data_IF_060415075889
#
_entry.id   IF_060415075889
#
_cell.length_a   1.000
_cell.length_b   1.000
_cell.length_c   1.000
_cell.angle_alpha   90.00
_cell.angle_beta   90.00
_cell.angle_gamma   90.00
#
_symmetry.space_group_name_H-M   'P 1'
#
loop_
_entity.id
_entity.type
_entity.pdbx_description
1 polymer ?
#
# COMPACT_ATOMS: atom_id res chain seq x y z
N UNK A 1 17.63 -4.86 4.34
CA UNK A 1 17.32 -6.07 3.74
C UNK A 1 18.95 -6.40 3.61
N UNK A 2 19.44 -7.22 3.37
CA UNK A 2 20.94 -7.66 2.89
C UNK A 2 21.79 -6.92 1.32
N UNK A 3 20.83 -6.38 1.15
CA UNK A 3 20.92 -5.87 -0.17
C UNK A 3 21.48 -4.51 -0.17
N UNK A 4 21.37 -3.89 1.18
CA UNK A 4 21.71 -2.43 1.42
C UNK A 4 20.44 -1.72 1.70
N UNK A 5 19.34 -2.28 1.75
CA UNK A 5 17.66 -1.71 1.54
C UNK A 5 17.46 -1.48 3.10
N UNK A 6 17.31 0.14 3.36
CA UNK A 6 16.34 0.11 5.19
C UNK A 6 15.09 0.07 4.59
N UNK A 7 14.09 0.03 5.44
CA UNK A 7 12.85 -0.02 5.78
C UNK A 7 12.34 0.47 6.36
N UNK A 8 11.24 1.39 6.45
CA UNK A 8 10.56 2.08 7.76
C UNK A 8 9.72 2.13 7.59
N UNK A 9 8.25 1.16 8.26
CA UNK A 9 6.70 1.78 8.40
C UNK A 9 6.80 3.21 9.20
N UNK A 10 5.69 4.04 8.55
CA UNK A 10 5.30 4.82 9.18
C UNK A 10 3.82 4.92 9.00
N UNK A 11 3.14 4.22 10.55
CA UNK A 11 1.74 4.12 10.99
C UNK A 11 0.96 5.86 11.24
N UNK A 12 1.40 6.53 11.89
CA UNK A 12 0.63 7.55 11.75
C UNK A 12 1.74 8.99 11.96
N UNK A 13 1.44 10.22 11.44
CA UNK A 13 1.95 11.37 11.22
C UNK A 13 1.50 12.13 12.80
N UNK A 14 2.63 11.44 13.81
CA UNK A 14 2.75 12.25 14.96
C UNK A 14 3.10 13.62 15.11
N UNK A 15 3.46 13.97 16.43
CA UNK A 15 3.94 15.03 16.86
C UNK A 15 5.76 15.06 16.16
N UNK A 16 6.13 13.88 16.43
CA UNK A 16 7.34 13.25 16.60
C UNK A 16 7.78 12.94 15.11
N UNK A 17 6.79 12.58 14.24
CA UNK A 17 6.84 11.72 13.56
C UNK A 17 8.15 11.73 12.16
N UNK A 18 8.55 13.19 12.00
CA UNK A 18 9.67 13.79 11.21
C UNK A 18 11.31 12.97 11.91
N UNK A 19 11.31 13.42 13.03
CA UNK A 19 12.45 13.29 13.86
C UNK A 19 12.52 11.80 14.29
N UNK A 20 11.54 11.29 14.63
CA UNK A 20 11.57 9.79 14.30
C UNK A 20 12.22 9.06 12.73
N UNK A 21 11.81 9.29 11.86
CA UNK A 21 12.13 9.22 10.36
C UNK A 21 13.38 9.36 10.32
N UNK A 22 13.77 10.52 10.68
CA UNK A 22 15.62 11.16 10.32
C UNK A 22 16.26 10.62 11.26
N UNK A 23 15.73 10.07 12.09
CA UNK A 23 16.67 9.48 13.07
C UNK A 23 16.06 7.79 12.79
N UNK A 24 15.56 7.11 12.35
CA UNK A 24 15.43 5.89 11.98
C UNK A 24 16.45 5.54 10.69
N UNK A 25 16.24 6.74 10.18
CA UNK A 25 16.80 6.72 8.67
C UNK A 25 18.26 6.24 8.36
N UNK A 26 18.67 7.47 9.45
CA UNK A 26 20.29 7.55 10.06
C UNK A 26 20.78 7.05 10.64
N UNK A 27 20.01 5.89 11.46
CA UNK A 27 20.57 4.78 11.82
C UNK A 27 20.46 3.57 10.92
N UNK A 28 19.78 3.21 10.01
CA UNK A 28 19.89 1.98 8.74
C UNK A 28 20.61 2.73 7.87
N UNK A 29 21.48 3.97 7.67
CA UNK A 29 22.33 4.21 6.73
C UNK A 29 24.01 3.80 7.74
N UNK A 30 23.86 3.96 9.10
CA UNK A 30 24.67 4.02 9.85
C UNK A 30 25.14 2.18 9.35
N UNK A 31 24.27 1.35 9.51
CA UNK A 31 24.41 -0.13 9.77
C UNK A 31 23.96 -0.60 8.05
N UNK A 32 24.55 0.53 7.34
CA UNK A 32 25.23 0.08 6.29
C UNK A 32 23.55 0.28 4.67
N UNK A 33 22.69 0.48 4.99
CA UNK A 33 21.40 0.87 4.18
C UNK A 33 22.06 2.15 3.41
N UNK A 34 22.26 2.16 2.02
CA UNK A 34 21.96 2.90 0.84
C UNK A 34 20.76 3.37 0.03
N UNK A 35 19.47 2.77 0.32
CA UNK A 35 18.70 2.85 -0.11
C UNK A 35 17.58 2.60 0.66
N UNK A 36 15.94 3.36 0.40
CA UNK A 36 15.14 3.14 1.72
C UNK A 36 13.94 3.08 0.86
N UNK A 37 13.34 2.10 1.55
CA UNK A 37 11.52 2.27 1.40
C UNK A 37 11.05 3.22 3.24
N UNK A 38 9.81 3.60 2.53
CA UNK A 38 9.34 4.14 3.10
C UNK A 38 7.44 3.72 3.04
N UNK A 39 7.35 3.10 3.96
CA UNK A 39 5.77 2.31 3.99
C UNK A 39 4.63 3.10 4.14
N UNK A 40 4.05 3.65 3.87
CA UNK A 40 2.55 4.70 4.17
C UNK A 40 1.21 3.68 4.00
N UNK A 41 1.47 2.34 3.92
CA UNK A 41 0.68 1.55 4.23
C UNK A 41 -0.35 1.26 4.82
N UNK A 42 -1.57 1.76 4.75
CA UNK A 42 -2.54 1.48 6.13
C UNK A 42 -2.47 3.11 7.04
N UNK A 43 -1.44 3.83 6.78
CA UNK A 43 -1.74 5.29 7.42
C UNK A 43 -2.50 6.34 6.79
N UNK A 44 -3.45 6.91 7.75
CA UNK A 44 -4.47 7.12 7.19
C UNK A 44 -4.18 8.84 7.55
N UNK A 45 -2.99 8.79 7.73
CA UNK A 45 -2.18 10.96 7.90
C UNK A 45 -2.37 11.14 9.01
N UNK A 46 -2.48 12.30 9.92
CA UNK A 46 -2.00 12.73 10.95
C UNK A 46 -2.01 14.15 11.08
N UNK A 47 -1.14 14.90 11.71
CA UNK A 47 -0.64 16.36 11.96
C UNK A 47 0.30 16.39 10.14
N UNK A 48 -0.24 17.84 10.01
CA UNK A 48 -0.19 18.02 8.56
C UNK A 48 1.17 19.07 8.24
N UNK A 49 1.89 19.60 9.46
CA UNK A 49 3.08 20.30 9.08
C UNK A 49 3.86 18.93 9.49
N UNK A 50 3.29 18.09 10.34
CA UNK A 50 4.29 16.57 10.12
C UNK A 50 4.61 16.26 9.05
N UNK A 51 3.63 16.03 8.23
CA UNK A 51 3.50 15.48 6.89
C UNK A 51 4.64 16.53 5.67
N UNK A 52 4.76 17.89 6.03
CA UNK A 52 5.46 18.91 5.82
C UNK A 52 6.86 18.77 5.68
N UNK A 53 7.05 18.72 7.11
CA UNK A 53 8.68 18.63 7.27
C UNK A 53 8.98 17.44 7.15
N UNK A 54 8.25 16.29 7.14
CA UNK A 54 8.97 14.95 6.46
C UNK A 54 8.99 14.80 5.02
N UNK A 55 8.41 15.50 4.36
CA UNK A 55 8.54 16.12 3.02
C UNK A 55 9.79 16.53 2.69
N UNK A 56 9.94 17.64 3.77
CA UNK A 56 11.75 18.50 3.44
C UNK A 56 12.63 17.59 3.98
N UNK A 57 12.59 16.08 4.72
CA UNK A 57 13.91 15.84 4.46
C UNK A 57 14.31 15.17 3.56
N UNK A 58 13.71 14.86 2.47
CA UNK A 58 13.96 14.38 0.81
C UNK A 58 13.94 15.10 0.07
N UNK A 59 13.71 16.75 0.05
CA UNK A 59 13.89 17.79 -0.99
C UNK A 59 14.32 19.10 -0.74
N UNK A 60 14.91 19.77 -1.39
CA UNK A 60 15.64 21.28 -1.60
C UNK A 60 14.70 21.77 -0.97
N UNK A 61 15.41 23.04 -0.43
CA UNK A 61 14.19 24.10 0.09
C UNK A 61 13.55 25.04 -0.67
N UNK A 62 12.79 25.57 0.07
CA UNK A 62 11.54 26.15 -0.98
C UNK A 62 10.81 25.98 -1.95
N UNK A 63 10.65 24.39 -2.09
CA UNK A 63 9.82 23.49 -2.84
C UNK A 63 8.54 23.31 -2.15
N UNK A 64 7.63 23.52 -3.34
CA UNK A 64 6.07 23.33 -3.10
C UNK A 64 6.34 21.41 -2.61
N UNK A 65 5.42 21.27 -1.62
CA UNK A 65 5.33 19.67 -0.88
C UNK A 65 3.16 20.02 -1.11
N UNK A 66 2.49 21.50 -1.15
CA UNK A 66 0.97 21.06 -1.29
C UNK A 66 0.59 22.77 -1.05
N UNK A 67 -0.65 22.30 -2.19
CA UNK A 67 -1.18 23.89 -2.37
C UNK A 67 -2.66 23.59 -1.38
N UNK A 68 -3.31 24.78 -0.77
CA UNK A 68 -4.61 24.68 -0.92
C UNK A 68 -5.54 25.30 -1.83
N UNK A 69 -6.55 24.99 -1.92
CA UNK A 69 -7.37 25.87 -2.97
C UNK A 69 -8.84 26.12 -2.07
N UNK A 70 -9.19 27.03 -1.74
CA UNK A 70 -10.49 26.96 -1.06
C UNK A 70 -11.42 28.07 -2.08
N UNK A 71 -12.20 28.71 -1.67
CA UNK A 71 -13.80 29.59 -2.10
C UNK A 71 -12.96 30.92 -2.22
N UNK A 72 -12.56 31.37 -0.81
CA UNK A 72 -12.00 32.76 -0.64
C UNK A 72 -10.26 32.19 -0.72
N UNK A 73 -9.49 33.68 -0.92
CA UNK A 73 -8.35 34.25 -1.34
C UNK A 73 -7.24 33.73 0.16
N UNK A 74 -8.15 33.73 1.58
CA UNK A 74 -7.56 33.62 2.79
C UNK A 74 -7.55 31.88 2.69
N UNK A 75 -7.80 31.35 2.35
CA UNK A 75 -8.14 29.69 2.13
C UNK A 75 -7.31 29.25 1.14
N UNK A 76 -6.50 29.97 0.18
CA UNK A 76 -5.23 29.55 -0.69
C UNK A 76 -4.08 29.37 0.47
N UNK A 77 -3.50 28.79 0.39
CA UNK A 77 -1.57 28.54 0.93
C UNK A 77 -1.00 27.67 -0.19
N UNK A 78 0.03 27.95 0.01
CA UNK A 78 1.19 27.18 -0.50
C UNK A 78 2.07 26.72 0.78
N UNK A 79 2.47 25.00 0.65
CA UNK A 79 3.59 24.67 1.73
C UNK A 79 4.22 24.59 1.03
N UNK A 80 5.52 25.20 1.37
CA UNK A 80 6.95 24.58 1.33
C UNK A 80 7.63 23.95 2.28
N UNK A 81 8.99 23.61 1.69
CA UNK A 81 10.18 22.83 2.21
C UNK A 81 11.32 24.12 2.76
N UNK A 82 11.28 24.37 4.17
CA UNK A 82 12.30 25.03 5.03
C UNK A 82 13.80 25.64 5.36
N UNK A 83 14.35 23.53 5.39
CA UNK A 83 15.76 23.97 5.89
C UNK A 83 16.31 22.47 5.10
N UNK A 84 15.46 22.02 3.62
CA UNK A 84 16.37 21.38 2.73
C UNK A 84 16.65 19.95 2.90
N UNK A 85 16.83 18.99 1.93
CA UNK A 85 17.35 17.59 2.11
C UNK A 85 18.32 17.40 3.08
N UNK A 86 18.03 16.31 4.13
CA UNK A 86 18.90 15.68 4.74
C UNK A 86 19.64 14.05 4.59
N UNK A 87 18.75 13.91 3.27
CA UNK A 87 19.20 12.54 2.73
C UNK A 87 19.34 12.75 0.92
N UNK A 88 20.45 13.54 0.49
CA UNK A 88 20.84 14.00 -0.66
C UNK A 88 20.96 12.56 -1.78
N UNK A 89 20.05 12.62 -2.55
CA UNK A 89 20.51 11.33 -3.75
C UNK A 89 20.40 10.02 -2.78
N UNK A 90 19.63 9.62 -1.73
CA UNK A 90 18.94 8.11 -0.81
C UNK A 90 17.94 8.10 -2.12
N UNK A 91 18.04 6.49 -3.03
CA UNK A 91 17.28 5.92 -3.64
C UNK A 91 15.98 5.63 -2.53
N UNK A 92 14.93 6.08 -3.08
CA UNK A 92 13.70 6.20 -2.26
C UNK A 92 12.48 5.69 -3.00
N UNK A 93 11.89 4.14 -2.41
CA UNK A 93 10.33 4.35 -2.59
C UNK A 93 9.76 4.18 -1.54
N UNK A 94 8.44 4.81 -2.03
CA UNK A 94 7.56 4.83 -0.86
C UNK A 94 6.27 3.57 -1.79
N UNK A 95 5.90 2.65 -0.41
CA UNK A 95 4.62 2.00 -0.49
C UNK A 95 3.36 2.72 0.09
N UNK A 96 2.56 2.72 -0.83
CA UNK A 96 0.90 3.01 -0.44
C UNK A 96 -0.30 1.96 -0.91
N UNK A 97 -0.99 2.44 -0.20
CA UNK A 97 -2.33 1.39 -0.20
C UNK A 97 -3.64 2.20 0.16
N UNK A 98 -5.20 1.79 -0.34
CA UNK A 98 -6.08 2.36 -0.34
C UNK A 98 -6.53 2.76 0.98
N UNK A 99 -5.72 2.80 1.92
CA UNK A 99 -5.92 3.09 3.38
C UNK A 99 -4.94 4.51 3.87
N UNK A 100 -3.93 4.59 2.93
CA UNK A 100 -3.30 5.74 3.27
C UNK A 100 -4.09 7.25 2.48
N UNK A 101 -4.19 8.45 3.51
CA UNK A 101 -4.62 9.21 3.50
C UNK A 101 -4.11 10.18 3.92
N UNK A 102 -5.14 11.32 3.53
CA UNK A 102 -4.01 12.87 4.18
C UNK A 102 -2.75 13.17 3.96
N UNK A 103 -2.04 13.35 5.20
CA UNK A 103 -0.55 13.52 5.57
C UNK A 103 0.25 12.61 4.56
N UNK A 104 -0.28 11.37 4.56
CA UNK A 104 0.49 10.51 3.56
C UNK A 104 0.61 10.31 2.14
N UNK A 105 -0.75 11.54 2.08
CA UNK A 105 -0.92 11.54 0.23
C UNK A 105 -0.33 12.77 -0.17
N UNK A 106 -0.28 13.28 0.27
CA UNK A 106 0.96 14.71 0.61
C UNK A 106 2.03 14.25 0.24
N UNK A 107 2.43 13.17 1.29
CA UNK A 107 4.08 13.41 1.39
C UNK A 107 4.20 12.59 -0.22
N UNK A 108 3.46 11.20 -0.22
CA UNK A 108 4.04 10.67 -1.74
C UNK A 108 3.30 11.52 -2.45
N UNK A 109 2.26 12.16 -2.67
CA UNK A 109 2.40 13.16 -3.68
C UNK A 109 3.42 14.38 -4.20
N UNK A 110 3.91 14.96 -3.20
CA UNK A 110 4.73 15.43 -3.10
C UNK A 110 6.00 15.05 -3.69
N UNK A 111 6.73 13.84 -3.13
CA UNK A 111 7.63 13.38 -3.33
C UNK A 111 7.49 12.45 -5.31
N UNK A 112 6.38 11.98 -5.64
CA UNK A 112 6.15 11.38 -6.50
C UNK A 112 6.30 12.67 -8.08
N UNK A 113 5.64 13.84 -7.71
CA UNK A 113 5.91 14.79 -8.52
C UNK A 113 6.98 15.50 -8.66
N UNK A 114 7.97 15.89 -7.75
CA UNK A 114 9.24 16.04 -7.73
C UNK A 114 9.75 15.16 -7.85
N UNK A 115 9.75 14.11 -8.74
CA UNK A 115 10.26 13.07 -8.88
C UNK A 115 11.38 12.36 -7.87
N UNK A 116 11.63 12.98 -6.84
CA UNK A 116 12.02 12.29 -5.72
C UNK A 116 12.04 10.70 -5.18
N UNK A 117 11.37 10.36 -5.24
CA UNK A 117 10.21 8.97 -5.35
C UNK A 117 9.72 7.94 -6.17
N UNK A 118 9.89 7.33 -5.95
CA UNK A 118 9.27 5.79 -7.15
C UNK A 118 7.75 5.27 -5.56
N UNK A 119 6.38 5.48 -6.46
CA UNK A 119 5.24 5.30 -5.82
C UNK A 119 4.94 4.25 -6.08
N UNK A 120 5.27 2.66 -5.27
CA UNK A 120 4.85 1.45 -5.46
C UNK A 120 3.68 0.82 -4.46
N UNK A 121 2.16 0.46 -5.36
CA UNK A 121 1.59 -0.34 -4.18
C UNK A 121 0.30 -0.40 -5.00
N UNK A 122 -0.72 0.22 -4.35
CA UNK A 122 -2.29 0.30 -4.77
C UNK A 122 -2.88 2.29 -4.32
N UNK A 123 -3.73 2.28 -5.53
CA UNK A 123 -4.07 3.72 -4.97
C UNK A 123 -4.60 4.21 -3.80
N UNK A 124 -3.94 5.50 -3.39
CA UNK A 124 -3.98 5.90 -2.18
C UNK A 124 -6.24 6.08 -2.12
N UNK A 125 -6.03 6.63 -1.03
CA UNK A 125 -7.79 6.58 -0.41
C UNK A 125 -8.59 7.58 -1.37
N UNK A 126 -7.75 8.60 -1.55
CA UNK A 126 -8.09 9.99 -2.07
C UNK A 126 -9.13 11.35 -1.19
N UNK A 127 -8.70 11.37 0.21
CA UNK A 127 -9.05 12.36 0.94
C UNK A 127 -7.96 13.99 0.76
N UNK A 128 -8.36 14.23 -0.35
CA UNK A 128 -7.89 15.87 -0.67
C UNK A 128 -8.54 16.93 -0.34
N UNK A 129 -9.38 16.85 0.95
CA UNK A 129 -10.18 17.71 1.47
C UNK A 129 -9.56 18.43 2.79
N UNK A 130 -9.00 20.11 3.34
CA UNK A 130 -8.69 20.38 4.46
C UNK A 130 -10.25 20.72 4.98
N UNK A 131 -10.08 20.23 6.68
CA UNK A 131 -11.34 20.78 7.41
C UNK A 131 -10.94 21.65 8.68
N UNK A 132 -11.16 23.02 7.98
CA UNK A 132 -11.09 24.13 9.58
C UNK A 132 -11.69 23.72 10.65
N UNK A 133 -11.15 23.95 11.92
CA UNK A 133 -12.00 24.22 13.09
C UNK A 133 -12.38 25.88 13.66
N UNK A 134 -14.39 25.92 13.77
CA UNK A 134 -14.26 27.52 13.81
C UNK A 134 -14.77 27.35 15.59
N UNK A 135 -13.79 28.27 16.35
CA UNK A 135 -14.83 27.99 17.34
C UNK A 135 -16.25 28.97 17.95
N UNK A 136 -17.40 28.27 18.69
CA UNK A 136 -18.50 28.78 18.74
C UNK A 136 -18.53 29.94 20.27
N UNK A 137 -19.71 30.58 19.79
CA UNK A 137 -20.18 30.39 21.58
C UNK A 137 -20.52 29.36 21.74
N UNK A 138 -20.40 29.56 23.65
CA UNK A 138 -20.42 28.45 24.35
C UNK A 138 -19.86 27.22 24.24
N UNK A 139 -18.47 27.45 23.55
CA UNK A 139 -17.30 26.53 23.55
C UNK A 139 -17.33 25.18 22.90
N UNK A 140 -19.03 24.72 21.90
CA UNK A 140 -18.96 23.78 20.85
C UNK A 140 -17.65 24.48 19.67
N UNK A 141 -17.35 23.79 18.67
CA UNK A 141 -16.48 23.91 17.56
C UNK A 141 -17.61 23.06 16.46
N UNK A 142 -17.57 24.30 15.01
CA UNK A 142 -17.42 23.33 13.78
C UNK A 142 -16.33 23.16 13.20
N UNK A 143 -16.58 21.74 12.85
CA UNK A 143 -15.44 21.35 11.88
C UNK A 143 -16.05 21.31 10.16
N UNK A 144 -15.64 22.38 9.66
CA UNK A 144 -16.06 22.83 7.76
C UNK A 144 -14.90 22.39 6.92
N UNK A 145 -15.25 21.81 6.33
CA UNK A 145 -14.59 21.56 4.84
C UNK A 145 -14.77 23.23 4.17
N UNK A 146 -13.02 24.09 3.94
CA UNK A 146 -13.05 25.15 3.43
C UNK A 146 -12.10 25.26 2.48
N UNK A 147 -11.00 24.23 1.94
CA UNK A 147 -10.28 23.58 0.82
C UNK A 147 -9.95 22.90 0.42
N UNK A 148 -9.64 22.46 -0.92
CA UNK A 148 -8.72 20.95 -1.41
C UNK A 148 -7.59 21.03 -1.65
N UNK A 149 -6.83 20.03 -1.01
CA UNK A 149 -5.47 19.69 -1.29
C UNK A 149 -5.28 19.30 -2.61
N UNK A 150 -4.12 20.18 -3.15
CA UNK A 150 -3.63 20.20 -4.74
C UNK A 150 -1.94 19.71 -4.24
N UNK A 151 -0.97 19.10 -5.31
CA UNK A 151 -0.10 17.92 -5.47
C UNK A 151 0.81 19.19 -6.15
N UNK A 152 2.04 19.29 -6.22
CA UNK A 152 3.22 20.45 -6.29
C UNK A 152 3.00 20.67 -8.45
N UNK A 153 2.25 19.56 -9.30
CA UNK A 153 1.61 19.55 -10.50
C UNK A 153 0.71 20.11 -10.92
N UNK A 154 -0.12 20.15 -9.42
CA UNK A 154 -1.50 21.00 -9.30
C UNK A 154 -2.56 20.19 -9.93
N UNK A 155 -2.59 18.60 -9.59
CA UNK A 155 -3.61 17.75 -9.65
C UNK A 155 -4.22 17.36 -8.01
N UNK A 156 -5.49 17.69 -8.04
CA UNK A 156 -6.33 17.49 -7.18
C UNK A 156 -6.32 15.68 -6.47
N UNK A 157 -6.31 15.55 -5.15
CA UNK A 157 -5.82 14.58 -4.37
C UNK A 157 -7.34 14.01 -4.50
N UNK A 158 -8.31 14.96 -4.02
CA UNK A 158 -9.60 14.52 -3.59
C UNK A 158 -10.37 13.52 -4.83
N UNK A 159 -10.77 12.22 -4.23
CA UNK A 159 -11.66 11.10 -5.20
C UNK A 159 -13.23 12.11 -5.15
N UNK A 160 -14.09 12.05 -6.30
CA UNK A 160 -15.07 12.19 -6.94
C UNK A 160 -15.77 11.62 -5.85
N UNK A 161 -17.26 12.15 -5.10
CA UNK A 161 -18.01 11.45 -4.72
C UNK A 161 -19.13 11.15 -5.45
N UNK A 162 -19.93 11.66 -6.25
CA UNK A 162 -21.11 11.58 -6.58
C UNK A 162 -21.29 11.04 -8.14
N UNK A 163 -22.21 9.93 -8.14
CA UNK A 163 -22.08 9.28 -9.45
C UNK A 163 -20.86 7.96 -9.83
N UNK A 164 -19.81 8.20 -8.80
CA UNK A 164 -18.71 6.96 -8.77
C UNK A 164 -18.72 5.61 -8.28
N UNK A 165 -20.23 5.28 -8.18
CA UNK A 165 -19.91 3.72 -7.93
C UNK A 165 -18.98 2.94 -8.20
N UNK A 166 -18.16 3.03 -8.92
CA UNK A 166 -16.88 2.78 -9.86
C UNK A 166 -15.65 2.31 -8.67
N UNK A 167 -15.65 3.52 -7.68
CA UNK A 167 -14.80 3.57 -7.09
C UNK A 167 -14.68 2.70 -5.90
N UNK A 168 -16.06 1.63 -5.75
CA UNK A 168 -16.56 0.45 -4.90
C UNK A 168 -16.43 -1.17 -5.70
N UNK A 169 -16.86 -0.94 -7.19
CA UNK A 169 -17.12 -1.83 -7.78
C UNK A 169 -16.15 -2.85 -7.73
N UNK A 170 -14.96 -2.02 -8.09
CA UNK A 170 -13.39 -3.42 -8.52
C UNK A 170 -12.78 -3.11 -7.55
N UNK A 171 -12.98 -3.85 -6.26
CA UNK A 171 -12.34 -4.05 -5.07
C UNK A 171 -12.19 -5.46 -5.04
N UNK A 172 -11.46 -5.74 -3.99
CA UNK A 172 -10.44 -7.32 -3.97
C UNK A 172 -10.17 -7.72 -2.38
N UNK A 173 -10.46 -8.83 -1.58
CA UNK A 173 -10.07 -9.12 -0.14
C UNK A 173 -8.55 -9.16 -0.96
N UNK A 174 -7.61 -9.11 0.06
CA UNK A 174 -6.43 -9.47 -0.08
C UNK A 174 -6.63 -10.30 1.23
N UNK A 175 -5.04 -11.75 0.81
CA UNK A 175 -4.93 -12.91 1.95
C UNK A 175 -4.89 -12.25 2.97
N UNK A 176 -4.36 -10.77 3.36
CA UNK A 176 -4.10 -10.27 4.97
C UNK A 176 -5.61 -10.01 5.08
N UNK A 177 -7.11 -10.19 4.81
CA UNK A 177 -8.40 -9.42 4.74
C UNK A 177 -8.42 -7.78 4.53
N UNK A 178 -7.36 -7.32 3.72
CA UNK A 178 -7.88 -6.02 3.41
C UNK A 178 -8.15 -5.86 2.16
N UNK A 179 -9.46 -4.78 2.37
CA UNK A 179 -9.84 -4.18 0.86
C UNK A 179 -8.75 -3.38 -0.12
N UNK A 180 -8.67 -3.89 -1.39
CA UNK A 180 -7.39 -3.06 -2.37
C UNK A 180 -8.33 -2.59 -3.13
N UNK A 181 -8.26 -1.83 -4.24
CA UNK A 181 -9.13 -1.16 -6.11
C UNK A 181 -8.04 -2.45 -6.32
N UNK A 182 -8.71 -2.90 -7.36
CA UNK A 182 -7.83 -3.65 -8.30
C UNK A 182 -7.31 -2.78 -9.73
N UNK A 183 -8.26 -1.83 -10.55
CA UNK A 183 -7.65 -0.72 -10.81
C UNK A 183 -6.99 0.59 -10.11
N UNK A 184 -6.25 0.75 -11.12
CA UNK A 184 -5.23 2.00 -10.89
C UNK A 184 -6.17 3.56 -11.40
N UNK A 185 -7.14 3.41 -11.92
CA UNK A 185 -7.74 4.20 -12.48
C UNK A 185 -6.94 4.99 -13.93
N UNK A 186 -6.84 4.40 -15.14
CA UNK A 186 -6.31 4.47 -16.69
C UNK A 186 -7.37 5.74 -16.86
N UNK A 187 -8.59 5.83 -16.98
CA UNK A 187 -9.47 6.57 -16.99
C UNK A 187 -9.30 8.03 -16.47
N UNK A 188 -8.17 8.45 -15.38
CA UNK A 188 -8.12 9.28 -14.94
C UNK A 188 -7.42 10.82 -15.72
N UNK A 189 -7.65 11.83 -15.23
CA UNK A 189 -7.04 13.30 -16.10
C UNK A 189 -5.49 13.11 -15.72
N UNK A 190 -4.59 13.03 -17.04
CA UNK A 190 -3.27 12.88 -16.77
C UNK A 190 -2.76 14.02 -16.43
N UNK A 191 -1.53 14.28 -15.64
CA UNK A 191 -0.75 15.22 -15.52
C UNK A 191 0.79 14.73 -15.68
N UNK A 192 1.52 15.54 -15.55
CA UNK A 192 2.50 15.83 -15.68
C UNK A 192 3.71 15.93 -14.27
N UNK A 193 4.89 15.20 -13.65
CA UNK A 193 5.80 15.53 -12.67
C UNK A 193 6.23 16.47 -13.34
N UNK A 194 7.45 17.47 -12.06
CA UNK A 194 8.25 18.39 -12.77
C UNK A 194 9.34 17.70 -13.23
N UNK A 195 9.66 16.68 -13.33
CA UNK A 195 10.87 15.46 -14.38
C UNK A 195 9.94 15.55 -15.48
N UNK A 196 8.49 15.53 -15.56
CA UNK A 196 7.88 14.77 -17.05
C UNK A 196 7.20 13.34 -17.19
N UNK A 197 7.62 12.86 -15.75
CA UNK A 197 6.82 11.37 -16.07
C UNK A 197 5.37 11.39 -16.06
N UNK A 198 4.64 10.62 -16.36
CA UNK A 198 2.55 10.48 -16.24
C UNK A 198 2.31 10.16 -14.85
N UNK A 199 1.81 11.62 -14.51
CA UNK A 199 0.78 11.39 -13.25
C UNK A 199 0.16 11.40 -13.37
N UNK A 200 -1.51 10.79 -12.61
CA UNK A 200 -2.95 10.78 -12.56
C UNK A 200 -3.02 11.73 -11.45
N UNK A 201 -4.17 12.73 -11.97
CA UNK A 201 -5.09 13.33 -10.84
C UNK A 201 -6.46 12.79 -10.25
N UNK A 202 -7.25 13.14 -9.28
CA UNK A 202 -8.51 12.81 -8.76
C UNK A 202 -8.61 11.46 -8.68
N UNK A 203 -8.90 11.38 -7.74
CA UNK A 203 -9.16 10.14 -7.02
C UNK A 203 -7.86 9.46 -6.06
N UNK A 204 -6.87 9.93 -5.68
CA UNK A 204 -5.85 9.86 -4.40
C UNK A 204 -4.34 9.64 -5.08
N UNK A 205 -3.36 9.09 -4.63
CA UNK A 205 -2.15 9.27 -5.41
C UNK A 205 -1.86 7.75 -5.88
N UNK A 206 -2.25 7.64 -7.34
CA UNK A 206 -1.88 6.63 -7.93
C UNK A 206 -0.33 6.03 -8.11
N UNK A 207 -0.57 5.07 -7.80
CA UNK A 207 0.91 4.66 -7.70
C UNK A 207 1.96 4.73 -9.02
N UNK A 208 3.50 4.90 -9.18
CA UNK A 208 4.09 4.74 -10.46
C UNK A 208 4.09 3.28 -10.91
N UNK A 209 4.34 2.20 -9.98
CA UNK A 209 3.87 0.82 -10.40
C UNK A 209 2.92 0.29 -9.22
N UNK A 210 1.66 -0.08 -10.40
CA UNK A 210 0.94 -0.53 -9.22
C UNK A 210 1.14 -2.13 -9.44
N UNK A 211 1.02 -2.86 -7.82
CA UNK A 211 1.75 -3.91 -7.69
C UNK A 211 0.51 -3.96 -6.18
N UNK A 212 -0.40 -4.96 -6.81
CA UNK A 212 -1.32 -5.41 -5.26
C UNK A 212 -0.57 -6.47 -4.63
N UNK A 213 -1.04 -6.60 -3.21
CA UNK A 213 -0.48 -7.66 -2.19
C UNK A 213 -0.89 -9.49 -2.69
N UNK A 214 -0.77 -10.41 -2.25
CA UNK A 214 -1.43 -11.65 -3.01
C UNK A 214 -3.29 -11.33 -2.66
N UNK A 215 -4.26 -11.43 -3.66
CA UNK A 215 -5.56 -11.57 -3.50
C UNK A 215 -6.09 -12.80 -3.10
N UNK A 216 -7.54 -12.57 -2.46
CA UNK A 216 -8.34 -13.94 -2.79
C UNK A 216 -8.70 -13.91 -4.42
N UNK A 217 -9.18 -14.81 -4.31
CA UNK A 217 -10.04 -15.78 -5.73
C UNK A 217 -11.66 -15.35 -5.33
N UNK A 218 -12.27 -15.09 -6.05
CA UNK A 218 -14.08 -14.73 -5.71
C UNK A 218 -14.30 -15.74 -5.28
N UNK A 219 -14.17 -16.80 -5.27
CA UNK A 219 -14.37 -17.84 -4.49
C UNK A 219 -13.90 -18.10 -3.12
N UNK A 220 -12.41 -17.96 -3.16
CA UNK A 220 -11.94 -17.83 -1.97
C UNK A 220 -12.61 -16.35 -0.74
N UNK A 221 -12.68 -15.16 -1.71
CA UNK A 221 -13.35 -13.98 -1.26
C UNK A 221 -14.74 -14.67 -0.26
N UNK A 222 -15.59 -15.18 -1.35
CA UNK A 222 -17.30 -15.68 -0.99
C UNK A 222 -17.00 -16.38 0.35
N UNK A 223 -15.73 -17.25 0.55
CA UNK A 223 -15.98 -17.94 1.66
C UNK A 223 -15.24 -17.30 3.02
N UNK A 224 -14.41 -16.58 2.75
CA UNK A 224 -13.81 -15.48 4.03
C UNK A 224 -15.04 -14.55 4.27
N UNK A 225 -15.87 -14.01 3.36
CA UNK A 225 -17.06 -13.21 4.04
C UNK A 225 -18.01 -13.71 4.54
N UNK A 226 -18.21 -15.58 4.55
CA UNK A 226 -18.94 -16.16 4.84
C UNK A 226 -18.19 -16.28 6.63
N UNK A 227 -17.32 -16.21 6.54
CA UNK A 227 -16.80 -16.44 7.80
C UNK A 227 -17.03 -15.18 8.87
N UNK A 228 -16.64 -14.03 8.24
CA UNK A 228 -16.61 -13.05 8.93
C UNK A 228 -17.71 -12.52 9.74
N UNK A 229 -19.11 -13.24 8.92
CA UNK A 229 -20.14 -13.16 9.98
C UNK A 229 -19.64 -13.98 11.65
N UNK A 230 -18.71 -14.47 11.77
CA UNK A 230 -18.90 -15.29 12.84
C UNK A 230 -16.83 -14.35 13.34
N UNK A 231 -16.89 -13.10 12.72
CA UNK A 231 -15.77 -12.75 13.08
C UNK A 231 -14.33 -12.39 14.28
N UNK A 232 -15.45 -12.02 15.67
CA UNK A 232 -15.44 -12.62 17.23
C UNK A 232 -14.86 -13.76 17.33
N UNK A 233 -15.92 -14.44 17.26
CA UNK A 233 -15.84 -15.89 17.44
C UNK A 233 -14.34 -16.82 17.20
N UNK A 234 -13.95 -16.41 15.49
CA UNK A 234 -13.03 -16.21 14.90
C UNK A 234 -11.56 -15.83 15.43
N UNK A 235 -11.30 -14.67 15.22
CA UNK A 235 -10.15 -14.12 16.10
C UNK A 235 -10.45 -14.52 17.36
N UNK A 236 -11.11 -14.89 18.51
CA UNK A 236 -10.94 -15.58 19.53
C UNK A 236 -10.23 -17.24 19.34
N UNK A 237 -10.88 -17.72 18.75
CA UNK A 237 -10.47 -19.04 18.60
C UNK A 237 -9.05 -19.28 17.30
N UNK A 238 -8.86 -18.55 16.99
CA UNK A 238 -7.51 -18.72 16.03
C UNK A 238 -6.04 -18.05 17.47
N UNK A 239 -6.67 -16.92 18.01
CA UNK A 239 -5.60 -16.64 19.27
C UNK A 239 -5.60 -18.05 19.89
N UNK A 240 -6.77 -18.92 20.55
CA UNK A 240 -6.53 -19.98 21.27
C UNK A 240 -5.61 -20.89 20.86
N UNK A 241 -5.95 -21.66 19.46
CA UNK A 241 -5.79 -22.44 18.80
C UNK A 241 -4.41 -21.99 18.53
N UNK A 242 -3.52 -20.76 18.60
CA UNK A 242 -2.23 -20.42 18.15
C UNK A 242 -1.40 -20.57 19.58
N UNK A 243 -2.18 -20.43 20.90
CA UNK A 243 -1.78 -20.79 22.11
C UNK A 243 -1.31 -22.26 22.39
N UNK A 244 -2.18 -23.25 21.88
CA UNK A 244 -2.40 -24.33 22.40
C UNK A 244 -1.02 -24.90 21.10
N UNK A 245 -1.10 -24.13 19.72
CA UNK A 245 -0.18 -24.90 18.22
C UNK A 245 1.22 -25.02 19.29
N UNK A 246 1.83 -23.48 20.24
CA UNK A 246 3.27 -23.25 20.50
C UNK A 246 3.33 -24.28 21.26
N UNK A 247 2.30 -24.52 22.11
CA UNK A 247 2.66 -25.54 23.58
C UNK A 247 2.89 -26.46 23.44
N UNK A 248 2.68 -27.04 22.44
CA UNK A 248 2.38 -28.50 22.32
C UNK A 248 3.78 -28.69 21.39
N UNK A 249 4.56 -27.49 20.82
CA UNK A 249 5.53 -27.44 20.03
C UNK A 249 6.30 -26.52 20.43
N UNK A 250 7.15 -26.29 21.96
CA UNK A 250 8.22 -25.72 22.66
C UNK A 250 9.17 -25.24 21.53
N UNK A 251 9.74 -26.35 20.66
CA UNK A 251 11.35 -26.18 20.13
C UNK A 251 10.75 -25.89 18.88
N UNK A 252 9.88 -25.48 17.90
CA UNK A 252 9.46 -25.24 16.45
C UNK A 252 10.15 -24.20 16.17
N UNK A 253 10.73 -24.24 14.82
CA UNK A 253 11.61 -23.34 14.33
C UNK A 253 10.62 -21.90 14.67
N UNK A 254 10.53 -21.23 14.58
CA UNK A 254 9.82 -19.31 14.03
C UNK A 254 9.84 -19.81 12.98
N UNK A 255 8.42 -19.26 12.69
CA UNK A 255 8.07 -18.89 11.33
C UNK A 255 8.00 -20.59 9.99
N UNK A 256 7.73 -21.75 11.45
CA UNK A 256 7.39 -23.39 10.78
C UNK A 256 6.15 -22.58 10.06
N UNK A 257 6.21 -23.25 9.09
CA UNK A 257 4.67 -23.36 8.35
C UNK A 257 3.84 -24.37 8.76
N UNK A 258 2.00 -24.20 8.62
CA UNK A 258 1.35 -24.59 9.38
C UNK A 258 1.05 -25.80 8.15
N UNK A 259 1.14 -27.49 8.57
CA UNK A 259 0.80 -28.33 8.04
C UNK A 259 -0.68 -28.33 7.68
N UNK A 260 -1.06 -29.67 6.76
CA UNK A 260 -2.79 -29.77 6.63
C UNK A 260 -3.04 -30.26 7.52
N UNK A 261 -2.58 -30.98 8.35
CA UNK A 261 -2.46 -31.88 10.01
C UNK A 261 -3.15 -31.01 10.51
N UNK A 262 -2.23 -30.03 10.78
CA UNK A 262 -2.34 -28.59 11.87
C UNK A 262 -3.74 -27.85 11.18
N UNK A 263 -4.02 -27.65 10.12
CA UNK A 263 -4.96 -27.05 9.34
C UNK A 263 -6.38 -27.80 9.48
N UNK A 264 -6.33 -29.05 9.61
CA UNK A 264 -7.64 -29.72 10.10
C UNK A 264 -7.98 -29.89 11.14
N UNK A 265 -6.73 -29.96 12.34
CA UNK A 265 -6.97 -29.54 13.89
C UNK A 265 -7.49 -28.20 14.38
N UNK A 266 -7.57 -26.98 13.10
CA UNK A 266 -7.61 -25.80 13.62
C UNK A 266 -8.95 -25.91 13.14
N UNK A 267 -10.04 -26.20 11.84
CA UNK A 267 -11.06 -26.70 11.83
C UNK A 267 -11.92 -27.21 12.11
N UNK A 268 -11.41 -28.66 12.97
CA UNK A 268 -12.10 -29.11 14.31
C UNK A 268 -12.58 -28.29 14.92
N UNK A 269 -11.42 -26.70 16.21
CA UNK A 269 -11.45 -26.30 16.44
C UNK A 269 -12.63 -25.33 16.24
N UNK A 270 -12.49 -24.69 15.30
CA UNK A 270 -13.63 -24.16 14.45
C UNK A 270 -15.07 -24.40 14.98
N UNK A 271 -15.36 -25.31 14.72
CA UNK A 271 -16.71 -26.49 15.11
C UNK A 271 -16.82 -26.71 16.70
N UNK A 272 -15.60 -27.38 17.25
CA UNK A 272 -15.94 -27.39 18.30
C UNK A 272 -16.39 -26.07 19.38
N UNK A 273 -15.98 -24.57 18.80
CA UNK A 273 -16.51 -23.36 19.34
C UNK A 273 -17.59 -22.74 18.87
N UNK A 274 -18.58 -23.59 17.89
CA UNK A 274 -19.97 -23.21 17.83
C UNK A 274 -19.67 -22.29 16.38
N UNK A 275 -18.59 -22.15 15.57
CA UNK A 275 -18.62 -21.62 14.32
C UNK A 275 -18.38 -22.38 13.28
N UNK A 276 -20.07 -22.57 13.13
CA UNK A 276 -20.52 -23.22 11.80
C UNK A 276 -20.47 -22.89 10.56
N UNK A 277 -19.23 -23.10 9.96
CA UNK A 277 -19.16 -22.52 8.44
C UNK A 277 -19.10 -24.10 7.83
N UNK A 278 -19.57 -23.69 7.15
CA UNK A 278 -20.40 -25.00 6.14
C UNK A 278 -18.60 -25.63 5.29
N UNK A 279 -18.46 -27.02 6.10
CA UNK A 279 -17.19 -27.52 5.71
C UNK A 279 -16.53 -27.37 4.05
N UNK A 280 -17.02 -27.03 2.91
CA UNK A 280 -16.99 -26.72 1.52
C UNK A 280 -16.46 -25.03 1.41
N UNK A 281 -17.09 -24.07 2.73
CA UNK A 281 -15.90 -22.96 2.76
C UNK A 281 -14.77 -22.37 3.12
N UNK A 282 -14.78 -23.96 4.03
CA UNK A 282 -13.55 -23.83 5.05
C UNK A 282 -12.11 -24.18 4.29
N UNK A 283 -12.63 -24.90 3.57
CA UNK A 283 -11.85 -25.58 2.31
C UNK A 283 -11.54 -24.59 1.53
N UNK A 284 -12.28 -24.01 0.70
CA UNK A 284 -12.01 -22.95 0.18
C UNK A 284 -11.52 -21.61 0.33
N UNK A 285 -11.57 -21.64 2.13
CA UNK A 285 -11.01 -20.35 2.52
C UNK A 285 -9.12 -20.64 3.35
N UNK A 286 -9.32 -21.76 2.51
CA UNK A 286 -7.93 -22.76 3.23
C UNK A 286 -6.37 -21.99 3.09
N UNK A 287 -6.20 -21.30 2.02
CA UNK A 287 -5.04 -20.20 1.71
C UNK A 287 -5.17 -19.05 2.84
N UNK A 288 -6.21 -18.40 3.12
CA UNK A 288 -6.64 -17.49 4.15
C UNK A 288 -6.45 -18.01 5.42
N UNK A 289 -7.32 -18.93 6.22
CA UNK A 289 -6.61 -19.76 6.88
C UNK A 289 -5.24 -19.99 7.60
N UNK A 290 -4.89 -20.35 6.76
CA UNK A 290 -3.41 -21.08 7.02
C UNK A 290 -2.30 -19.71 7.09
N UNK A 291 -2.30 -18.85 6.24
CA UNK A 291 -2.22 -17.55 6.19
C UNK A 291 -2.75 -16.71 7.50
N UNK A 292 -3.80 -16.87 8.30
CA UNK A 292 -3.67 -16.31 9.59
C UNK A 292 -3.43 -16.68 10.64
N UNK A 293 -3.16 -18.15 10.41
CA UNK A 293 -2.86 -18.98 10.94
C UNK A 293 -1.39 -19.12 11.50
N UNK A 294 -0.64 -19.18 10.33
CA UNK A 294 0.58 -18.39 10.40
C UNK A 294 0.74 -17.10 11.22
N UNK A 295 0.44 -16.09 10.76
CA UNK A 295 0.96 -14.64 11.24
C UNK A 295 0.10 -14.82 12.42
N UNK A 296 -0.60 -15.33 13.38
CA UNK A 296 -1.02 -15.53 14.85
C UNK A 296 -0.07 -16.25 15.29
N UNK A 297 0.15 -17.36 15.25
CA UNK A 297 1.23 -18.48 15.68
C UNK A 297 3.09 -17.34 15.72
N UNK A 298 3.16 -16.60 14.34
CA UNK A 298 4.73 -15.95 14.88
C UNK A 298 4.70 -15.28 15.63
N UNK A 299 3.21 -14.18 15.61
CA UNK A 299 2.68 -13.20 16.82
C UNK A 299 3.05 -13.99 17.91
N UNK A 300 2.57 -14.89 18.42
CA UNK A 300 2.62 -15.53 19.68
C UNK A 300 4.16 -16.31 19.90
N UNK A 301 5.27 -16.67 19.02
CA UNK A 301 6.16 -16.70 19.26
C UNK A 301 7.03 -15.72 19.49
N UNK A 302 7.53 -14.78 18.73
CA UNK A 302 8.61 -13.64 18.53
C UNK A 302 7.79 -12.24 18.27
N UNK A 303 6.65 -11.98 19.15
CA UNK A 303 5.68 -10.78 19.45
C UNK A 303 5.71 -9.76 17.96
N UNK A 304 5.37 -8.87 18.25
CA UNK A 304 5.30 -7.89 16.60
C UNK A 304 6.23 -8.41 15.61
N UNK A 305 7.69 -8.84 15.75
CA UNK A 305 8.57 -8.76 14.79
C UNK A 305 8.35 -9.99 13.83
N UNK A 306 7.58 -11.24 14.82
CA UNK A 306 7.40 -12.48 13.80
C UNK A 306 6.16 -12.10 12.95
N UNK A 307 5.08 -11.68 13.46
CA UNK A 307 3.97 -10.63 12.89
C UNK A 307 4.21 -10.40 11.31
N UNK A 308 5.19 -8.96 11.72
CA UNK A 308 5.93 -8.87 10.18
C UNK A 308 6.60 -9.07 9.78
N UNK A 309 7.89 -10.12 10.14
CA UNK A 309 8.65 -10.79 9.08
C UNK A 309 7.75 -11.82 8.12
N UNK A 310 6.36 -12.78 8.77
CA UNK A 310 4.97 -13.48 8.19
C UNK A 310 4.74 -12.49 7.13
N UNK A 311 3.85 -11.28 7.60
CA UNK A 311 3.68 -10.18 6.71
C UNK A 311 4.40 -9.98 5.49
N UNK A 312 5.79 -9.96 5.47
CA UNK A 312 6.50 -9.46 4.49
C UNK A 312 6.98 -10.54 3.40
N UNK A 313 6.49 -11.82 3.97
CA UNK A 313 6.82 -13.02 3.28
C UNK A 313 5.84 -13.47 2.02
N UNK A 314 4.48 -12.35 2.11
CA UNK A 314 4.00 -12.64 1.41
C UNK A 314 3.08 -10.96 0.84
N UNK A 315 4.54 -10.13 0.98
CA UNK A 315 4.09 -8.91 0.38
C UNK A 315 4.91 -8.36 -0.77
N UNK A 316 3.71 -8.98 -2.25
CA UNK A 316 4.31 -8.79 -3.74
C UNK A 316 4.82 -6.94 -3.83
N UNK A 317 3.90 -5.73 -3.33
CA UNK A 317 4.64 -4.46 -3.31
C UNK A 317 6.21 -4.48 -2.96
N UNK A 318 6.23 -5.17 -1.59
CA UNK A 318 7.29 -4.90 -0.88
C UNK A 318 8.92 -5.71 -1.52
N UNK A 319 8.24 -6.97 -1.80
CA UNK A 319 9.16 -7.45 -2.36
C UNK A 319 9.78 -6.72 -3.85
N UNK A 320 8.48 -6.55 -3.99
CA UNK A 320 8.91 -5.54 -5.87
C UNK A 320 9.60 -4.41 -5.68
N UNK A 321 9.40 -3.69 -4.48
CA UNK A 321 10.16 -2.67 -4.31
C UNK A 321 11.90 -3.17 -3.87
N UNK A 322 11.90 -4.12 -2.82
CA UNK A 322 13.77 -4.87 -2.62
C UNK A 322 14.17 -4.84 -3.89
N UNK A 323 13.44 -6.10 -4.89
CA UNK A 323 13.92 -6.13 -6.20
C UNK A 323 14.65 -4.79 -6.91
N UNK A 324 13.53 -4.56 -7.06
CA UNK A 324 13.93 -2.66 -7.66
C UNK A 324 15.23 -1.96 -7.19
N UNK A 325 15.25 -1.81 -5.62
CA UNK A 325 16.40 -1.07 -5.09
C UNK A 325 17.34 -1.77 -5.51
N UNK A 326 17.70 -3.12 -4.94
CA UNK A 326 18.45 -3.92 -5.70
C UNK A 326 19.50 -3.39 -6.95
N UNK A 327 18.27 -3.57 -7.77
CA UNK A 327 19.31 -3.16 -8.88
C UNK A 327 19.38 -1.68 -9.16
N UNK A 328 18.35 -0.64 -8.69
CA UNK A 328 18.87 0.53 -9.27
C UNK A 328 20.24 1.33 -8.03
N UNK A 329 20.94 2.58 -8.62
CA UNK A 329 21.91 2.77 -8.51
C UNK A 329 21.77 4.24 -7.96
N UNK A 330 20.36 4.78 -8.94
CA UNK A 330 20.03 6.08 -8.77
C UNK A 330 18.38 6.37 -8.52
N UNK A 331 17.55 7.49 -8.11
CA UNK A 331 16.61 7.51 -8.50
C UNK A 331 15.85 7.71 -9.40
N UNK A 332 16.81 8.06 -10.67
CA UNK A 332 16.85 8.21 -12.26
C UNK A 332 17.05 6.73 -12.57
N UNK A 333 17.96 5.95 -12.46
CA UNK A 333 17.69 4.50 -12.28
C UNK A 333 16.64 3.34 -11.85
N UNK A 334 15.68 4.30 -11.28
CA UNK A 334 14.72 3.28 -10.58
C UNK A 334 12.79 3.84 -11.59
N UNK A 335 13.45 5.11 -11.96
CA UNK A 335 12.45 5.48 -12.74
C UNK A 335 12.63 4.53 -14.36
N UNK A 336 14.05 4.38 -14.71
CA UNK A 336 13.96 3.95 -16.03
C UNK A 336 13.51 1.94 -16.45
N UNK A 337 14.03 1.70 -14.85
CA UNK A 337 13.23 0.14 -14.89
C UNK A 337 12.21 0.14 -14.93
N UNK A 338 11.37 0.84 -14.41
CA UNK A 338 9.90 1.04 -14.02
C UNK A 338 9.64 1.31 -16.09
N UNK A 339 9.90 1.96 -16.38
CA UNK A 339 9.58 2.44 -17.65
C UNK A 339 10.08 1.32 -19.00
N UNK A 340 11.19 1.11 -18.52
CA UNK A 340 11.83 -0.35 -19.51
C UNK A 340 10.66 -1.81 -19.26
N UNK A 341 10.19 -1.70 -18.16
CA UNK A 341 9.49 -2.86 -18.31
C UNK A 341 7.55 -2.62 -18.94
N UNK A 342 7.47 -1.18 -18.27
CA UNK A 342 5.96 -1.06 -19.15
C UNK A 342 6.20 -1.09 -20.45
N UNK A 343 7.16 -0.85 -20.99
CA UNK A 343 7.55 -1.02 -22.61
C UNK A 343 7.35 -2.11 -22.67
N UNK A 344 8.00 -2.94 -22.60
CA UNK A 344 8.30 -4.71 -23.00
C UNK A 344 7.05 -5.05 -22.66
N UNK A 345 6.12 -4.71 -20.93
CA UNK A 345 4.69 -5.03 -21.03
C UNK A 345 3.67 -5.03 -22.51
N UNK A 346 4.04 -3.18 -22.97
CA UNK A 346 3.22 -3.17 -23.83
C UNK A 346 3.68 -3.59 -25.27
N UNK A 347 4.89 -3.81 -25.42
CA UNK A 347 5.29 -4.61 -26.61
C UNK A 347 4.81 -6.13 -26.69
N UNK A 348 4.53 -6.88 -25.63
CA UNK A 348 4.32 -7.98 -25.93
C UNK A 348 2.89 -8.09 -26.31
N UNK A 349 2.20 -7.21 -25.55
CA UNK A 349 0.39 -7.21 -25.69
C UNK A 349 0.65 -7.05 -27.29
N UNK A 350 1.43 -6.61 -27.81
CA UNK A 350 0.89 -6.03 -29.40
C UNK A 350 1.32 -6.92 -30.38
N UNK A 351 2.23 -7.83 -29.65
CA UNK A 351 2.49 -8.79 -30.75
C UNK A 351 1.59 -9.58 -31.35
N UNK A 352 1.29 -9.49 -32.84
CA UNK A 352 -0.07 -10.57 -33.60
C UNK A 352 0.28 -11.92 -32.97
N UNK A 353 -0.51 -12.41 -32.23
CA UNK A 353 -0.82 -13.66 -32.62
C UNK A 353 -0.66 -14.41 -34.05
N UNK A 354 0.63 -15.10 -34.03
CA UNK A 354 0.73 -16.01 -35.50
C UNK A 354 -0.42 -16.94 -36.17
N UNK A 355 -1.43 -17.32 -35.79
CA UNK A 355 -2.03 -17.85 -36.68
C UNK A 355 -1.57 -18.07 -38.33
N UNK A 356 -0.37 -18.63 -37.87
CA UNK A 356 -0.19 -19.06 -39.71
C UNK A 356 -1.12 -20.17 -40.07
N UNK A 357 -2.30 -19.74 -41.36
CA UNK A 357 -3.18 -20.11 -41.70
C UNK A 357 -2.69 -21.82 -42.82
N UNK A 358 -3.22 -22.82 -42.26
CA UNK A 358 -2.85 -23.33 -43.29
C UNK A 358 -4.16 -23.61 -44.38
N UNK A 359 -3.18 -23.05 -45.34
CA UNK A 359 -3.45 -23.20 -46.12
C UNK A 359 -3.18 -23.92 -47.29
N UNK A 360 -3.62 -25.48 -47.12
CA UNK A 360 -3.21 -26.50 -48.20
C UNK A 360 -4.60 -26.55 -49.24
N UNK A 361 -3.82 -26.43 -50.23
CA UNK A 361 -4.87 -26.79 -51.49
C UNK A 361 -5.67 -27.94 -51.89
N UNK A 362 -6.68 -28.31 -51.47
CA UNK A 362 -7.47 -29.47 -52.41
C UNK A 362 -8.04 -29.53 -53.37
N UNK A 363 -7.42 -29.70 -54.24
CA UNK A 363 -8.54 -30.11 -55.49
C UNK A 363 -8.72 -31.65 -55.74
N UNK A 364 -9.75 -31.99 -56.51
CA UNK A 364 -10.07 -33.34 -56.77
C UNK A 364 -11.33 -33.84 -56.78
N UNK A 365 -12.52 -34.15 -57.43
CA UNK A 365 -13.59 -34.70 -57.92
C UNK A 365 -14.36 -35.32 -56.99
N UNK A 366 -15.13 -35.20 -57.21
CA UNK A 366 -16.67 -35.81 -58.16
C UNK A 366 -17.99 -35.15 -57.81
#
# INVERSE_FOLDING_TARGET
>A
FQDGVGYVPLRVFSENARDELEAATRALMADGATRMILDLRGNPGGLLDQGVALADLFLDEDLTVAETRGRTRSQNSVLRTEQGESFPGLPLVILIDGRSASASEIVAGALQDHDRALVVGATSFGKGLVQTLYRLSGGNVLKLTTARWYTPSGRSIQRARAGDESAFEDVVLTLSGQWVQRSDGEDRQPYRSLGGRRVLGGGGITPDLHVLPDTLTDDEEAAVLRLDRHARGFSSALFEFAVLYIQERPDAPPGSAVTDADLARFRQHLADRGIDAEAAALERAERYLRFELEREIARRRTGREGEFLRLMTADPPLARAVELLARARSQQDLFDLVAAEESLANSAVQAPGGLAGDGSPGAGSR
#
